data_IF_140530248450
#
_entry.id   IF_140530248450
#
_cell.length_a   1.000
_cell.length_b   1.000
_cell.length_c   1.000
_cell.angle_alpha   90.00
_cell.angle_beta   90.00
_cell.angle_gamma   90.00
#
_symmetry.space_group_name_H-M   'P 1'
#
loop_
_entity.id
_entity.type
_entity.pdbx_description
1 polymer ?
#
# COMPACT_ATOMS: atom_id res chain seq x y z
N UNK A 1 -53.61 54.89 -21.09
CA UNK A 1 -53.56 53.27 -20.95
C UNK A 1 -52.09 52.48 -21.62
N UNK A 2 -51.62 51.99 -20.44
CA UNK A 2 -50.54 51.61 -20.57
C UNK A 2 -50.36 50.00 -21.10
N UNK A 3 -49.74 49.52 -22.17
CA UNK A 3 -49.53 48.34 -22.33
C UNK A 3 -48.33 47.52 -22.27
N UNK A 4 -48.09 47.26 -21.06
CA UNK A 4 -46.86 46.07 -20.77
C UNK A 4 -46.96 45.52 -21.38
N UNK A 5 -45.43 44.89 -22.75
CA UNK A 5 -45.10 43.91 -23.53
C UNK A 5 -44.13 42.77 -22.37
N UNK A 6 -44.79 41.88 -22.37
CA UNK A 6 -43.91 41.16 -21.25
C UNK A 6 -43.14 40.51 -22.80
N UNK A 7 -41.91 40.11 -22.41
CA UNK A 7 -40.22 39.82 -22.69
C UNK A 7 -40.79 38.15 -22.65
N UNK A 8 -39.77 37.53 -24.05
CA UNK A 8 -40.14 36.30 -23.88
C UNK A 8 -39.03 35.57 -23.06
N UNK A 9 -39.32 34.09 -22.26
CA UNK A 9 -38.56 33.50 -21.15
C UNK A 9 -37.82 33.15 -21.88
N UNK A 10 -36.38 33.55 -21.25
CA UNK A 10 -35.44 32.60 -21.47
C UNK A 10 -35.55 30.80 -21.08
N UNK A 11 -35.81 30.33 -22.42
CA UNK A 11 -35.83 28.52 -21.95
C UNK A 11 -34.25 28.27 -21.74
N UNK A 12 -33.98 28.02 -20.08
CA UNK A 12 -33.00 27.39 -19.73
C UNK A 12 -32.99 26.31 -20.44
N UNK A 13 -31.60 25.86 -20.40
CA UNK A 13 -31.01 25.12 -21.55
C UNK A 13 -30.83 23.96 -20.39
N UNK A 14 -31.70 22.66 -21.02
CA UNK A 14 -31.42 21.60 -20.95
C UNK A 14 -30.43 20.84 -20.56
N UNK A 15 -30.09 20.24 -19.01
CA UNK A 15 -29.60 19.95 -18.16
C UNK A 15 -28.48 18.87 -18.50
N UNK A 16 -27.47 18.87 -19.42
CA UNK A 16 -26.65 17.74 -19.40
C UNK A 16 -26.19 17.02 -17.75
N UNK A 17 -27.02 16.01 -17.34
CA UNK A 17 -26.65 15.31 -16.64
C UNK A 17 -24.97 14.14 -16.55
N UNK A 18 -24.03 14.95 -16.05
CA UNK A 18 -22.86 14.22 -16.27
C UNK A 18 -22.82 12.97 -16.38
N UNK A 19 -22.54 11.97 -17.58
CA UNK A 19 -22.72 10.75 -16.93
C UNK A 19 -21.13 10.27 -15.93
N UNK A 20 -21.69 9.57 -15.26
CA UNK A 20 -20.82 8.86 -14.28
C UNK A 20 -19.62 8.32 -14.51
N UNK A 21 -18.58 9.26 -14.75
CA UNK A 21 -17.11 8.99 -14.84
C UNK A 21 -16.60 8.28 -13.80
N UNK A 22 -16.15 6.69 -14.41
CA UNK A 22 -15.65 5.85 -13.04
C UNK A 22 -14.40 6.68 -13.25
N UNK A 23 -14.29 7.06 -11.59
CA UNK A 23 -13.35 7.26 -10.63
C UNK A 23 -12.10 6.49 -11.45
N UNK A 24 -10.87 7.39 -11.57
CA UNK A 24 -9.67 7.06 -11.99
C UNK A 24 -8.89 5.90 -11.15
N UNK A 25 -9.40 6.03 -9.81
CA UNK A 25 -8.75 4.63 -8.74
C UNK A 25 -9.51 3.32 -9.42
N UNK A 26 -10.67 3.45 -9.67
CA UNK A 26 -11.41 2.13 -9.90
C UNK A 26 -10.95 1.47 -11.41
N UNK A 27 -10.72 2.10 -12.25
CA UNK A 27 -10.15 1.93 -13.64
C UNK A 27 -8.88 1.11 -13.38
N UNK A 28 -8.07 1.69 -12.29
CA UNK A 28 -6.81 1.16 -12.51
C UNK A 28 -6.56 -0.15 -11.10
N UNK A 29 -7.66 -0.36 -10.52
CA UNK A 29 -7.84 -1.85 -9.84
C UNK A 29 -8.57 -2.53 -11.00
N UNK A 30 -9.34 -2.43 -11.87
CA UNK A 30 -9.73 -3.25 -12.64
C UNK A 30 -8.79 -3.84 -13.82
N UNK A 31 -7.64 -2.83 -13.72
CA UNK A 31 -6.10 -2.75 -14.85
C UNK A 31 -5.88 -3.87 -14.29
N UNK A 32 -5.48 -3.44 -12.70
CA UNK A 32 -4.81 -4.56 -12.05
C UNK A 32 -5.45 -5.73 -11.85
N UNK A 33 -6.56 -6.23 -11.28
CA UNK A 33 -7.25 -7.72 -11.84
C UNK A 33 -7.36 -7.98 -12.97
N UNK A 34 -7.31 -7.10 -13.94
CA UNK A 34 -6.70 -7.96 -15.43
C UNK A 34 -5.60 -8.32 -15.97
N UNK A 35 -4.29 -8.16 -15.30
CA UNK A 35 -3.24 -7.85 -15.24
C UNK A 35 -2.57 -9.02 -13.99
N UNK A 36 -3.33 -9.92 -12.84
CA UNK A 36 -3.74 -10.76 -12.38
C UNK A 36 -3.93 -11.78 -13.10
N UNK A 37 -5.16 -11.49 -13.75
CA UNK A 37 -6.29 -12.85 -14.37
C UNK A 37 -4.91 -13.76 -15.35
N UNK A 38 -4.69 -12.46 -16.11
CA UNK A 38 -3.22 -12.90 -17.16
C UNK A 38 -2.30 -13.90 -16.56
N UNK A 39 -2.31 -12.96 -15.65
CA UNK A 39 -0.61 -13.84 -15.25
C UNK A 39 -1.35 -14.81 -14.47
N UNK A 40 -2.06 -15.31 -13.91
CA UNK A 40 -2.58 -17.21 -13.93
C UNK A 40 -2.77 -17.93 -14.98
N UNK A 41 -3.53 -16.86 -16.08
CA UNK A 41 -3.44 -17.74 -17.33
C UNK A 41 -2.33 -18.40 -17.75
N UNK A 42 -1.50 -17.16 -17.89
CA UNK A 42 -0.28 -17.47 -18.65
C UNK A 42 0.63 -18.45 -17.33
N UNK A 43 0.73 -18.36 -16.40
CA UNK A 43 1.61 -19.31 -15.40
C UNK A 43 0.78 -20.77 -15.47
N UNK A 44 -1.26 -21.16 -15.56
CA UNK A 44 -1.39 -22.30 -16.12
C UNK A 44 -1.19 -23.08 -16.58
N UNK A 45 -0.57 -22.40 -17.58
CA UNK A 45 0.00 -23.13 -18.88
C UNK A 45 1.18 -23.60 -19.12
N UNK A 46 2.10 -22.90 -18.06
CA UNK A 46 3.67 -23.53 -17.93
C UNK A 46 4.03 -23.83 -16.56
N UNK A 47 3.13 -24.21 -15.86
CA UNK A 47 3.28 -25.03 -14.29
C UNK A 47 2.06 -25.82 -14.09
N UNK A 48 2.53 -27.17 -14.01
CA UNK A 48 1.80 -28.36 -14.24
C UNK A 48 0.67 -28.15 -12.59
N UNK A 49 -0.32 -28.75 -12.54
CA UNK A 49 -1.50 -27.97 -11.28
C UNK A 49 -1.34 -26.84 -10.42
N UNK A 50 -0.91 -25.96 -11.45
CA UNK A 50 -0.69 -24.27 -11.05
C UNK A 50 -2.34 -23.91 -10.22
N UNK A 51 -3.29 -24.31 -10.63
CA UNK A 51 -4.95 -24.28 -10.95
C UNK A 51 -5.28 -24.51 -9.08
N UNK A 52 -3.71 -25.36 -8.39
CA UNK A 52 -4.51 -26.66 -7.38
C UNK A 52 -5.39 -25.12 -5.85
N UNK A 53 -6.01 -25.55 -5.03
CA UNK A 53 -6.03 -24.77 -3.76
C UNK A 53 -5.13 -25.01 -2.82
N UNK A 54 -3.79 -25.50 -2.87
CA UNK A 54 -2.97 -25.88 -2.36
C UNK A 54 -1.61 -24.33 -2.48
N UNK A 55 -1.81 -24.34 -3.75
CA UNK A 55 -1.16 -23.42 -4.13
C UNK A 55 -2.03 -21.39 -3.52
N UNK A 56 -2.88 -21.56 -4.23
CA UNK A 56 -3.68 -20.24 -3.99
C UNK A 56 -3.80 -19.76 -2.61
N UNK A 57 -3.90 -20.91 -1.37
CA UNK A 57 -3.86 -20.97 -0.37
C UNK A 57 -1.92 -20.63 0.05
N UNK A 58 -1.01 -20.84 -0.38
CA UNK A 58 0.38 -20.62 -0.47
C UNK A 58 0.17 -18.97 -0.35
N UNK A 59 -0.15 -18.93 -1.68
CA UNK A 59 -0.18 -17.37 -2.44
C UNK A 59 -0.97 -16.72 -1.27
N UNK A 60 -2.17 -16.65 -0.90
CA UNK A 60 -2.93 -15.70 -0.02
C UNK A 60 -2.39 -15.62 1.65
N UNK A 61 -1.59 -17.00 1.82
CA UNK A 61 -1.18 -16.81 3.12
C UNK A 61 0.12 -15.84 3.36
N UNK A 62 1.13 -15.71 1.97
CA UNK A 62 2.22 -15.24 1.83
C UNK A 62 1.70 -13.59 1.47
N UNK A 63 0.84 -13.05 0.69
CA UNK A 63 0.06 -11.98 0.40
C UNK A 63 0.03 -11.32 1.40
N UNK A 64 -0.66 -12.09 2.59
CA UNK A 64 -1.42 -11.04 3.67
C UNK A 64 -0.12 -10.76 4.69
N UNK A 65 1.26 -11.44 4.27
CA UNK A 65 2.09 -9.86 5.47
C UNK A 65 2.79 -8.78 4.43
N UNK A 66 2.74 -9.19 3.34
CA UNK A 66 3.13 -7.56 2.05
C UNK A 66 2.31 -7.19 1.94
N UNK A 67 0.68 -7.46 2.47
CA UNK A 67 -0.29 -6.69 2.03
C UNK A 67 -0.56 -5.75 3.55
N UNK A 68 -0.28 -6.16 4.51
CA UNK A 68 -0.41 -5.53 6.03
C UNK A 68 0.77 -4.13 5.55
N UNK A 69 2.26 -4.48 5.35
CA UNK A 69 3.34 -4.08 4.64
C UNK A 69 2.78 -2.72 3.65
N UNK A 70 2.22 -3.33 2.49
CA UNK A 70 1.91 -2.08 1.43
C UNK A 70 1.22 -1.19 1.83
N UNK A 71 0.21 -1.68 2.79
CA UNK A 71 -0.93 -1.13 3.31
C UNK A 71 -0.28 0.51 4.34
N UNK A 72 0.60 -0.03 4.97
CA UNK A 72 1.65 0.51 6.27
C UNK A 72 2.35 1.49 5.23
N UNK A 73 3.10 1.46 3.97
CA UNK A 73 3.94 2.04 3.02
C UNK A 73 2.78 3.26 2.62
N UNK A 74 1.67 2.58 2.04
CA UNK A 74 0.61 3.64 1.45
C UNK A 74 0.33 4.55 2.34
N UNK A 75 0.30 4.82 3.68
CA UNK A 75 -0.07 5.79 4.42
C UNK A 75 1.18 6.58 4.31
N UNK A 76 2.30 6.54 4.68
CA UNK A 76 4.00 6.92 4.52
C UNK A 76 3.78 7.44 3.19
N UNK A 77 3.51 6.82 2.43
CA UNK A 77 3.66 7.37 0.48
C UNK A 77 2.47 8.71 0.44
N UNK A 78 1.39 8.52 0.86
CA UNK A 78 0.39 9.64 0.94
C UNK A 78 0.72 10.79 1.22
N UNK A 79 1.92 10.84 2.13
CA UNK A 79 2.57 12.09 2.70
C UNK A 79 3.55 12.19 2.29
N UNK A 80 4.16 11.70 1.04
CA UNK A 80 4.70 12.14 0.22
C UNK A 80 6.32 11.96 0.75
N UNK A 81 6.67 10.61 1.30
CA UNK A 81 7.50 9.72 1.70
C UNK A 81 7.47 8.15 1.92
N UNK A 82 8.81 7.97 2.25
CA UNK A 82 8.70 6.35 1.92
C UNK A 82 9.98 5.68 3.18
N UNK A 83 8.95 4.84 3.80
CA UNK A 83 9.59 4.05 4.82
C UNK A 83 10.63 2.73 4.40
N UNK A 84 11.63 2.42 3.86
CA UNK A 84 12.44 1.36 3.76
C UNK A 84 13.16 0.45 5.03
N UNK A 85 12.88 1.34 6.24
CA UNK A 85 13.33 0.38 7.75
C UNK A 85 11.83 -0.89 7.71
N UNK A 86 10.80 -0.47 7.14
CA UNK A 86 9.82 -1.26 7.32
C UNK A 86 10.42 -3.27 7.40
N UNK A 87 11.50 -3.35 6.18
CA UNK A 87 11.69 -4.77 6.91
C UNK A 87 12.20 -5.34 7.65
N UNK A 88 13.38 -4.43 8.59
CA UNK A 88 13.61 -4.50 9.63
C UNK A 88 13.28 -4.31 10.85
N UNK A 89 12.00 -3.24 10.84
CA UNK A 89 11.00 -3.25 11.94
C UNK A 89 10.44 -5.01 12.04
N UNK A 90 9.97 -5.04 11.01
CA UNK A 90 9.57 -7.10 10.83
C UNK A 90 10.68 -7.43 11.72
N UNK A 91 11.57 -7.55 11.01
CA UNK A 91 12.79 -8.38 12.11
C UNK A 91 12.56 -8.29 13.15
N UNK A 92 13.04 -6.82 13.75
CA UNK A 92 13.16 -6.89 15.25
C UNK A 92 11.71 -7.48 16.08
N UNK A 93 10.84 -6.58 15.56
CA UNK A 93 9.52 -7.32 15.83
C UNK A 93 9.12 -8.78 16.21
N UNK A 94 9.88 -9.54 15.20
CA UNK A 94 9.14 -10.93 15.01
C UNK A 94 10.33 -11.74 15.82
N UNK A 95 11.57 -10.98 15.89
CA UNK A 95 12.48 -11.53 16.84
C UNK A 95 12.45 -11.49 18.38
N UNK A 96 12.20 -10.22 18.94
CA UNK A 96 11.79 -9.98 19.88
C UNK A 96 10.22 -10.56 20.53
N UNK A 97 9.72 -10.47 19.96
CA UNK A 97 8.37 -11.40 20.20
C UNK A 97 8.46 -12.53 20.54
N UNK A 98 9.17 -13.12 19.25
CA UNK A 98 9.49 -15.05 19.00
C UNK A 98 9.91 -15.06 20.31
N UNK A 99 11.18 -14.45 20.85
CA UNK A 99 12.04 -14.38 22.75
C UNK A 99 11.43 -14.48 23.34
N UNK A 100 10.26 -13.51 23.37
CA UNK A 100 9.27 -13.13 24.97
C UNK A 100 8.54 -14.32 24.85
N UNK A 101 8.28 -14.90 23.55
CA UNK A 101 6.87 -16.19 23.62
C UNK A 101 7.92 -17.20 23.83
N UNK A 102 9.07 -17.55 23.73
CA UNK A 102 9.62 -18.59 23.76
C UNK A 102 9.59 -18.56 25.63
N UNK A 103 10.17 -17.88 26.24
CA UNK A 103 10.01 -17.65 27.38
C UNK A 103 9.12 -17.32 28.35
N UNK A 104 7.52 -17.23 27.75
CA UNK A 104 6.34 -16.95 28.10
C UNK A 104 4.98 -17.81 27.87
N UNK A 105 5.35 -18.98 27.53
CA UNK A 105 4.33 -20.05 26.95
C UNK A 105 2.72 -19.62 27.08
N UNK A 106 2.50 -18.95 28.11
CA UNK A 106 1.03 -18.81 28.02
C UNK A 106 0.61 -17.16 27.93
N UNK A 107 1.40 -16.61 27.43
CA UNK A 107 1.17 -15.43 26.51
C UNK A 107 -0.67 -14.67 25.66
N UNK A 108 -1.02 -14.64 25.62
CA UNK A 108 -2.68 -14.20 25.18
C UNK A 108 -2.24 -13.76 23.74
N UNK A 109 -2.54 -14.32 22.58
CA UNK A 109 -2.28 -14.05 21.19
C UNK A 109 -2.74 -12.56 21.35
N UNK A 110 -3.59 -12.26 21.44
CA UNK A 110 -3.74 -10.33 21.84
C UNK A 110 -2.75 -9.60 22.56
N UNK A 111 -2.29 -10.39 23.90
CA UNK A 111 -1.03 -9.33 24.42
C UNK A 111 0.58 -9.49 23.42
N UNK A 112 0.50 -10.48 22.51
CA UNK A 112 1.50 -10.70 21.72
C UNK A 112 1.87 -10.08 20.38
N UNK A 113 0.45 -9.47 19.88
CA UNK A 113 -0.10 -8.97 18.77
C UNK A 113 0.05 -7.66 19.06
N UNK A 114 -0.16 -6.66 20.29
CA UNK A 114 0.01 -5.72 20.98
C UNK A 114 1.46 -5.26 21.17
N UNK A 115 2.20 -6.34 22.18
CA UNK A 115 4.22 -5.68 21.64
C UNK A 115 4.08 -5.64 20.75
N UNK A 116 4.29 -6.54 19.66
CA UNK A 116 5.02 -6.05 18.21
C UNK A 116 4.35 -5.35 17.59
N UNK A 117 3.33 -4.76 17.62
CA UNK A 117 2.28 -3.29 16.95
C UNK A 117 3.20 -2.18 18.19
N UNK A 118 3.59 -2.52 19.05
CA UNK A 118 3.91 -1.41 20.21
C UNK A 118 5.47 -0.89 19.88
N UNK A 119 6.27 -2.29 19.62
CA UNK A 119 7.68 -1.85 19.16
C UNK A 119 7.63 -1.55 18.20
N UNK A 120 6.94 -2.31 17.04
CA UNK A 120 7.00 -1.28 15.63
C UNK A 120 6.47 0.40 15.84
N UNK A 121 5.87 0.50 16.20
CA UNK A 121 5.54 1.96 16.78
C UNK A 121 6.18 2.69 17.19
N UNK A 122 6.81 2.33 18.42
CA UNK A 122 7.99 2.85 18.96
C UNK A 122 9.28 3.59 18.15
N UNK A 123 9.67 2.33 16.88
CA UNK A 123 10.72 2.42 15.84
C UNK A 123 10.34 3.22 14.41
N UNK A 124 9.10 3.22 14.26
CA UNK A 124 8.65 4.11 13.62
C UNK A 124 8.12 5.31 14.17
N UNK A 125 7.91 5.89 15.35
CA UNK A 125 7.59 7.42 15.80
C UNK A 125 9.57 7.77 15.62
N UNK A 126 10.07 6.60 15.95
CA UNK A 126 11.78 7.40 16.03
C UNK A 126 12.00 7.84 14.75
N UNK A 127 11.46 6.87 13.28
CA UNK A 127 11.87 7.53 12.06
C UNK A 127 10.74 8.91 12.03
N UNK A 128 9.25 9.04 12.03
CA UNK A 128 8.94 9.97 11.94
C UNK A 128 8.81 11.13 12.86
N UNK A 129 10.12 11.00 13.90
CA UNK A 129 10.25 12.56 14.55
C UNK A 129 11.60 12.90 13.75
N UNK A 130 12.19 12.15 13.02
CA UNK A 130 13.81 12.75 12.34
C UNK A 130 13.20 13.21 11.23
N UNK A 131 12.31 12.72 10.33
CA UNK A 131 11.54 13.32 9.42
C UNK A 131 10.82 14.29 9.74
N UNK A 132 9.47 14.67 10.39
CA UNK A 132 8.23 15.15 10.44
C UNK A 132 9.25 16.90 11.10
N UNK A 133 9.60 16.40 12.26
CA UNK A 133 10.91 17.57 13.08
C UNK A 133 12.11 18.00 12.41
N UNK A 134 12.84 17.13 12.70
CA UNK A 134 14.08 16.87 12.27
C UNK A 134 14.42 17.47 10.15
N UNK A 135 13.00 17.45 9.45
CA UNK A 135 13.24 17.42 8.17
C UNK A 135 14.36 17.09 7.44
N UNK A 136 14.36 16.32 8.03
CA UNK A 136 15.64 14.80 6.95
C UNK A 136 14.68 14.26 6.08
N UNK A 137 15.14 14.19 4.95
CA UNK A 137 14.32 13.50 3.57
C UNK A 137 14.40 11.92 4.80
N UNK A 138 12.95 11.70 3.93
CA UNK A 138 12.45 10.33 4.72
C UNK A 138 13.50 8.97 4.14
N UNK A 139 13.61 8.83 2.90
CA UNK A 139 14.38 7.58 2.40
C UNK A 139 16.01 7.93 3.09
N UNK A 140 16.73 9.02 2.80
CA UNK A 140 17.93 9.24 4.03
C UNK A 140 17.83 8.37 5.49
N UNK A 141 16.69 8.91 6.33
CA UNK A 141 16.32 8.29 7.25
C UNK A 141 16.00 6.96 7.64
N UNK A 142 15.18 6.38 6.78
CA UNK A 142 14.75 5.06 6.52
C UNK A 142 16.02 4.48 6.38
N UNK A 143 16.94 4.49 5.24
CA UNK A 143 17.87 3.46 5.09
C UNK A 143 18.90 3.57 6.32
N UNK A 144 19.08 5.13 6.95
CA UNK A 144 19.91 5.14 8.19
C UNK A 144 19.55 4.28 9.02
N UNK A 145 18.14 3.83 9.89
CA UNK A 145 17.56 3.12 10.50
C UNK A 145 17.05 2.04 10.26
N UNK A 146 16.75 1.72 8.78
CA UNK A 146 17.10 0.31 8.23
C UNK A 146 18.71 -0.42 8.55
N UNK A 147 20.06 0.22 8.29
CA UNK A 147 21.15 -0.47 9.28
C UNK A 147 20.83 -0.56 10.34
N UNK A 148 20.86 0.76 11.52
CA UNK A 148 20.90 0.45 12.51
C UNK A 148 19.77 -0.71 13.20
N UNK A 149 18.54 -0.92 12.52
CA UNK A 149 17.32 -1.84 13.52
C UNK A 149 18.16 -3.00 13.21
N UNK A 150 18.51 -3.52 11.68
CA UNK A 150 18.94 -4.66 11.20
C UNK A 150 20.69 -4.71 11.82
N UNK A 151 21.23 -4.36 11.89
CA UNK A 151 22.79 -4.05 12.90
C UNK A 151 22.49 -4.67 14.35
N UNK A 152 21.57 -3.73 15.16
CA UNK A 152 20.62 -4.48 16.48
C UNK A 152 20.38 -5.52 16.47
N UNK A 153 19.50 -5.63 15.80
CA UNK A 153 18.75 -7.04 15.91
C UNK A 153 20.08 -8.54 15.62
N UNK A 154 21.20 -7.60 14.82
CA UNK A 154 22.05 -9.08 14.07
C UNK A 154 23.00 -9.35 16.01
N UNK A 155 23.18 -8.13 16.62
CA UNK A 155 24.34 -8.00 17.45
C UNK A 155 23.25 -8.77 18.74
N UNK A 156 21.84 -8.42 19.03
CA UNK A 156 21.27 -8.69 20.08
C UNK A 156 20.84 -10.41 20.00
N UNK A 157 20.49 -10.69 18.60
CA UNK A 157 20.59 -11.86 18.54
C UNK A 157 21.25 -12.80 18.47
N UNK A 158 22.85 -12.33 18.77
CA UNK A 158 24.25 -13.24 18.73
C UNK A 158 24.01 -14.46 18.96
N UNK A 159 24.20 -14.75 17.07
CA UNK A 159 24.27 -15.81 16.40
C UNK A 159 22.90 -16.87 16.92
N UNK A 160 21.54 -16.58 18.02
CA UNK A 160 20.40 -17.11 18.05
C UNK A 160 19.95 -17.63 17.44
N UNK A 161 18.93 -18.56 16.76
CA UNK A 161 17.66 -18.50 16.07
C UNK A 161 16.53 -18.71 16.94
N UNK A 162 15.20 -18.27 16.38
CA UNK A 162 14.28 -18.56 17.44
C UNK A 162 13.80 -19.81 16.36
N UNK A 163 13.14 -21.01 17.05
CA UNK A 163 12.55 -22.32 16.50
C UNK A 163 11.56 -22.31 17.17
N UNK A 164 10.50 -22.96 16.03
CA UNK A 164 9.17 -23.91 16.50
C UNK A 164 8.68 -24.62 17.69
N UNK A 165 9.54 -24.96 17.81
CA UNK A 165 9.24 -26.06 19.65
C UNK A 165 9.11 -25.06 20.49
N UNK A 166 10.10 -23.72 20.12
CA UNK A 166 10.32 -22.85 21.93
C UNK A 166 8.96 -21.92 21.80
N UNK A 167 8.15 -21.82 20.65
CA UNK A 167 7.14 -21.14 20.59
C UNK A 167 5.90 -21.98 21.04
N UNK A 168 4.71 -21.19 21.65
CA UNK A 168 3.68 -21.47 21.25
C UNK A 168 3.02 -22.26 20.77
N UNK A 169 2.25 -23.55 20.84
CA UNK A 169 1.50 -24.23 19.89
C UNK A 169 0.70 -23.35 19.00
N UNK A 170 -0.40 -22.42 19.88
CA UNK A 170 -1.60 -21.48 19.52
C UNK A 170 -0.82 -20.58 18.54
N UNK A 171 0.42 -20.22 18.21
CA UNK A 171 1.29 -19.31 17.90
C UNK A 171 1.28 -20.07 16.05
N UNK A 172 2.06 -21.57 16.27
CA UNK A 172 2.54 -22.09 15.55
C UNK A 172 1.00 -22.57 14.48
N UNK A 173 -0.10 -22.73 15.41
CA UNK A 173 -1.21 -22.96 14.33
C UNK A 173 -1.69 -21.92 13.62
N UNK A 174 -1.55 -21.00 14.08
CA UNK A 174 -2.33 -19.71 13.71
C UNK A 174 -2.56 -19.56 12.15
N UNK A 175 -1.41 -19.54 11.57
CA UNK A 175 -1.42 -19.36 9.96
C UNK A 175 -2.12 -20.41 8.98
N UNK A 176 -1.78 -21.82 10.03
CA UNK A 176 -3.01 -22.62 9.56
C UNK A 176 -4.45 -22.90 9.78
N UNK A 177 -4.82 -21.78 10.63
CA UNK A 177 -6.46 -21.50 11.20
C UNK A 177 -7.29 -21.12 9.96
N UNK A 178 -8.15 -22.29 9.77
CA UNK A 178 -9.30 -21.83 8.51
C UNK A 178 -10.28 -21.07 9.13
N UNK A 179 -10.60 -20.19 8.50
CA UNK A 179 -11.95 -19.67 9.02
C UNK A 179 -13.48 -20.03 8.09
N UNK A 180 -12.82 -20.10 6.67
CA UNK A 180 -13.82 -20.30 5.96
C UNK A 180 -13.12 -21.68 4.47
N UNK A 181 -13.82 -22.01 4.57
CA UNK A 181 -13.27 -23.29 3.36
C UNK A 181 -14.03 -23.15 2.03
N UNK A 182 -14.01 -22.82 0.81
CA UNK A 182 -14.90 -23.08 -0.45
C UNK A 182 -13.74 -23.73 -1.44
N UNK A 183 -14.55 -25.18 -1.57
CA UNK A 183 -14.01 -26.17 -2.80
C UNK A 183 -12.47 -25.98 -2.77
N UNK A 184 -11.93 -26.37 -1.54
CA UNK A 184 -10.75 -26.22 -1.98
C UNK A 184 -9.62 -25.13 -1.45
N UNK A 185 -10.05 -23.95 -1.85
CA UNK A 185 -9.40 -23.06 -1.04
C UNK A 185 -10.10 -22.68 0.39
N UNK A 186 -8.71 -22.48 1.33
CA UNK A 186 -8.99 -22.31 2.66
C UNK A 186 -8.90 -20.79 2.86
N UNK A 187 -9.64 -19.74 3.40
CA UNK A 187 -9.57 -18.46 4.04
C UNK A 187 -8.84 -18.47 5.23
N UNK A 188 -7.92 -18.76 5.15
CA UNK A 188 -6.96 -18.61 6.50
C UNK A 188 -7.21 -17.16 7.64
N UNK A 189 -6.85 -17.36 8.92
CA UNK A 189 -6.81 -16.30 9.97
C UNK A 189 -5.84 -15.64 9.39
N UNK A 190 -4.70 -15.50 9.32
CA UNK A 190 -3.85 -14.63 8.81
C UNK A 190 -4.41 -13.61 7.62
N UNK A 191 -4.77 -14.39 6.35
CA UNK A 191 -5.59 -13.67 5.44
C UNK A 191 -6.89 -12.32 5.59
N UNK A 192 -7.66 -13.20 6.87
CA UNK A 192 -8.92 -12.78 7.33
C UNK A 192 -8.17 -11.21 8.10
N UNK A 193 -7.28 -11.41 9.21
CA UNK A 193 -6.84 -10.32 9.70
C UNK A 193 -6.47 -8.97 9.21
N UNK A 194 -5.40 -9.76 8.12
CA UNK A 194 -4.86 -8.45 6.60
C UNK A 194 -6.12 -7.70 6.20
N UNK A 195 -7.18 -8.34 5.52
CA UNK A 195 -8.33 -7.54 5.00
C UNK A 195 -8.78 -6.83 5.93
N UNK A 196 -9.48 -7.39 7.29
CA UNK A 196 -9.76 -6.86 8.31
C UNK A 196 -9.22 -5.45 8.50
N UNK A 197 -7.63 -5.28 8.74
CA UNK A 197 -7.19 -4.54 9.22
C UNK A 197 -6.90 -3.57 7.59
N UNK A 198 -6.71 -3.73 6.43
CA UNK A 198 -7.00 -3.03 5.42
C UNK A 198 -8.36 -2.41 5.16
N UNK A 199 -9.38 -3.15 5.22
CA UNK A 199 -10.95 -2.48 5.03
C UNK A 199 -10.96 -1.43 6.19
N UNK A 200 -10.70 -2.04 7.76
CA UNK A 200 -10.65 -0.96 8.42
C UNK A 200 -10.07 0.36 8.49
N UNK A 201 -8.48 0.49 8.10
CA UNK A 201 -7.89 1.61 7.56
C UNK A 201 -8.21 2.53 6.22
N UNK A 202 -8.73 1.56 5.55
CA UNK A 202 -9.39 2.50 4.46
C UNK A 202 -11.00 2.88 4.68
N UNK A 203 -11.15 2.62 5.56
CA UNK A 203 -12.43 3.05 6.05
C UNK A 203 -12.35 4.39 6.61
N UNK A 204 -10.99 4.24 7.83
CA UNK A 204 -10.48 5.39 8.77
C UNK A 204 -10.14 6.49 7.45
N UNK A 205 -9.43 6.13 6.35
CA UNK A 205 -8.76 6.85 5.58
C UNK A 205 -9.90 7.71 4.87
N UNK A 206 -11.00 7.06 4.47
CA UNK A 206 -11.84 7.98 3.93
C UNK A 206 -13.04 8.53 4.59
N UNK A 207 -12.76 8.39 5.73
CA UNK A 207 -14.28 8.75 6.44
C UNK A 207 -13.18 9.60 7.83
N UNK A 208 -12.45 9.32 8.31
CA UNK A 208 -11.73 10.43 9.47
C UNK A 208 -11.15 11.60 8.92
N UNK A 209 -11.40 12.49 10.09
CA UNK A 209 -10.70 13.60 9.69
C UNK A 209 -9.16 13.69 9.18
N UNK A 210 -8.48 12.95 10.24
CA UNK A 210 -7.27 12.32 9.96
C UNK A 210 -6.58 12.21 8.69
N UNK A 211 -7.68 10.85 7.89
CA UNK A 211 -7.42 10.39 6.69
C UNK A 211 -7.27 11.54 5.60
N UNK A 212 -8.19 12.38 6.00
CA UNK A 212 -8.74 13.70 4.42
C UNK A 212 -7.13 14.10 4.70
N UNK A 213 -6.40 15.00 6.04
CA UNK A 213 -5.77 15.43 6.02
C UNK A 213 -4.31 14.77 5.72
N UNK A 214 -3.88 13.68 5.73
CA UNK A 214 -3.43 12.49 5.10
C UNK A 214 -3.24 13.05 3.49
N UNK A 215 -4.26 12.66 2.57
CA UNK A 215 -4.14 13.40 1.68
C UNK A 215 -3.92 14.54 1.19
N UNK A 216 -4.21 15.50 1.88
CA UNK A 216 -4.38 17.16 1.84
C UNK A 216 -2.73 17.38 1.47
N UNK A 217 -2.06 16.79 2.80
CA UNK A 217 -0.97 16.89 3.40
C UNK A 217 -0.22 16.63 1.71
N UNK A 218 -0.55 15.07 1.44
CA UNK A 218 0.22 14.95 0.38
C UNK A 218 0.27 15.50 -0.91
N UNK A 219 -1.39 16.07 -1.41
CA UNK A 219 -1.33 16.75 -2.31
C UNK A 219 -0.41 17.87 -2.93
N UNK A 220 -0.77 19.23 -1.56
CA UNK A 220 0.25 20.03 -1.91
C UNK A 220 0.67 20.24 0.09
N UNK A 221 2.10 20.36 0.52
CA UNK A 221 1.87 20.02 1.76
C UNK A 221 2.34 21.91 2.01
N UNK A 222 2.71 22.94 1.06
CA UNK A 222 2.55 23.95 1.45
C UNK A 222 1.16 24.70 1.69
N UNK A 223 0.60 24.87 1.05
CA UNK A 223 -1.31 25.15 0.73
C UNK A 223 -1.39 24.45 1.94
N UNK A 224 -1.38 23.02 2.63
CA UNK A 224 -1.77 22.54 3.67
C UNK A 224 -1.09 23.22 4.95
N UNK A 225 0.46 23.50 5.29
CA UNK A 225 0.38 24.46 5.84
C UNK A 225 -0.17 25.78 6.20
N UNK A 226 -0.43 26.32 5.02
CA UNK A 226 -1.25 27.73 5.17
C UNK A 226 -2.57 27.70 5.59
N UNK A 227 -3.62 26.42 5.03
CA UNK A 227 -4.48 26.35 5.89
C UNK A 227 -4.40 26.10 7.18
N UNK A 228 -3.39 25.95 7.68
CA UNK A 228 -3.16 25.69 9.27
C UNK A 228 -3.45 23.99 9.92
N UNK A 229 -3.05 23.08 8.70
CA UNK A 229 -2.58 21.83 9.31
C UNK A 229 -1.80 21.72 9.75
N UNK A 230 -1.33 20.66 10.90
CA UNK A 230 -0.16 20.39 11.32
C UNK A 230 0.70 18.87 10.48
N UNK A 231 1.30 19.79 9.44
CA UNK A 231 1.84 18.58 8.45
C UNK A 231 2.90 17.21 9.51
N UNK A 232 3.53 18.04 10.44
CA UNK A 232 4.54 17.76 11.01
C UNK A 232 3.87 16.41 11.96
N UNK A 233 2.70 16.73 12.53
CA UNK A 233 2.14 15.62 13.68
C UNK A 233 1.49 14.46 12.86
N UNK A 234 0.65 15.01 11.24
CA UNK A 234 0.06 13.90 10.27
C UNK A 234 1.39 13.01 9.71
N UNK A 235 2.11 13.45 9.55
CA UNK A 235 3.55 12.86 9.31
C UNK A 235 4.10 12.05 10.31
N UNK A 236 4.26 12.62 11.57
CA UNK A 236 4.35 11.57 12.40
C UNK A 236 3.35 10.92 12.67
N UNK A 237 2.37 10.94 12.48
CA UNK A 237 1.03 9.69 12.48
C UNK A 237 1.43 8.91 12.03
N UNK A 238 1.71 9.02 10.51
CA UNK A 238 1.76 8.29 9.61
C UNK A 238 3.10 7.38 9.97
N UNK A 239 3.83 7.72 10.43
CA UNK A 239 5.36 6.70 9.90
C UNK A 239 5.25 6.00 11.50
N UNK A 240 4.11 6.41 12.45
CA UNK A 240 3.76 5.75 13.56
C UNK A 240 3.12 4.45 13.30
N UNK A 241 1.78 4.87 12.45
CA UNK A 241 1.08 4.00 11.89
C UNK A 241 2.10 2.73 11.12
N UNK A 242 2.50 3.10 10.25
CA UNK A 242 3.34 1.93 9.46
C UNK A 242 4.41 1.48 10.09
N UNK A 243 4.80 1.76 11.59
CA UNK A 243 5.31 1.16 12.22
C UNK A 243 5.03 -0.16 12.85
N UNK A 244 3.72 0.41 13.41
CA UNK A 244 3.07 -0.65 14.08
C UNK A 244 1.93 -1.46 13.39
N UNK A 245 2.11 -1.17 11.76
CA UNK A 245 1.80 -2.06 11.18
C UNK A 245 2.66 -3.12 10.63
N UNK A 246 4.07 -2.52 10.85
CA UNK A 246 5.18 -3.44 10.80
C UNK A 246 5.32 -4.27 11.51
N UNK A 247 5.28 -3.80 12.84
CA UNK A 247 4.66 -4.64 13.92
C UNK A 247 3.51 -5.85 14.15
N UNK A 248 2.72 -5.46 13.39
CA UNK A 248 1.76 -6.40 13.07
C UNK A 248 2.41 -7.28 12.44
N UNK A 249 3.40 -7.11 10.78
CA UNK A 249 3.47 -7.87 9.74
C UNK A 249 4.87 -8.90 10.59
N UNK A 250 5.94 -8.30 11.09
CA UNK A 250 6.31 -9.12 11.95
C UNK A 250 5.70 -10.39 12.66
N UNK A 251 4.86 -10.27 13.84
CA UNK A 251 4.23 -11.30 14.20
C UNK A 251 3.52 -11.99 13.51
N UNK A 252 2.93 -11.41 12.39
CA UNK A 252 2.35 -12.30 11.16
C UNK A 252 3.54 -13.51 10.56
N UNK A 253 4.92 -12.70 10.41
CA UNK A 253 6.01 -13.19 10.03
C UNK A 253 6.35 -14.45 10.68
N UNK A 254 6.05 -14.04 11.94
CA UNK A 254 6.68 -15.15 13.23
C UNK A 254 5.99 -16.50 13.42
N UNK A 255 4.85 -15.80 13.10
CA UNK A 255 3.57 -17.07 12.92
C UNK A 255 3.98 -17.83 12.06
N UNK A 256 3.85 -17.38 10.75
CA UNK A 256 3.92 -18.03 9.56
C UNK A 256 5.27 -18.81 9.22
N UNK A 257 6.34 -18.24 9.74
CA UNK A 257 7.75 -19.36 9.83
C UNK A 257 8.39 -20.28 10.75
N UNK A 258 7.78 -19.70 11.80
CA UNK A 258 8.06 -20.18 13.32
C UNK A 258 9.31 -20.69 13.49
N UNK A 259 10.21 -19.69 12.15
CA UNK A 259 11.88 -19.94 12.46
C UNK A 259 12.40 -18.58 12.18
N UNK A 260 12.80 -18.19 13.25
CA UNK A 260 13.30 -16.58 12.76
C UNK A 260 14.73 -16.49 13.13
N UNK A 261 15.44 -16.19 11.84
CA UNK A 261 16.57 -15.51 11.95
C UNK A 261 16.66 -14.22 12.01
N UNK A 262 18.26 -14.00 12.28
CA UNK A 262 19.00 -12.38 11.78
C UNK A 262 18.08 -11.93 10.27
N UNK A 263 18.35 -12.92 9.04
CA UNK A 263 17.66 -12.26 7.90
C UNK A 263 16.28 -11.64 7.55
N UNK A 264 15.37 -12.04 9.04
CA UNK A 264 13.80 -12.24 9.10
C UNK A 264 13.21 -10.89 8.44
N UNK A 265 12.51 -10.64 7.79
CA UNK A 265 11.87 -9.23 7.14
C UNK A 265 12.61 -8.80 5.46
N UNK A 266 14.04 -9.10 5.26
CA UNK A 266 14.68 -8.77 4.37
C UNK A 266 14.26 -8.60 3.32
N UNK A 267 14.29 -8.08 2.63
CA UNK A 267 13.55 -7.39 0.95
C UNK A 267 11.93 -7.24 1.26
N UNK A 268 11.75 -7.35 2.32
CA UNK A 268 9.82 -6.80 2.41
C UNK A 268 9.69 -5.51 2.07
N UNK A 269 11.22 -4.56 2.49
CA UNK A 269 10.62 -2.82 2.56
C UNK A 269 10.40 -2.94 0.60
N UNK A 270 11.69 -3.46 -0.02
CA UNK A 270 10.85 -3.29 -1.20
C UNK A 270 9.68 -3.91 -1.87
N UNK A 271 9.56 -5.11 -1.46
CA UNK A 271 8.21 -5.91 -2.24
C UNK A 271 6.96 -4.75 -1.48
N UNK A 272 7.37 -4.50 -0.13
CA UNK A 272 5.98 -3.51 0.24
C UNK A 272 5.66 -1.73 -0.57
N UNK A 273 7.03 -1.74 -1.01
CA UNK A 273 6.99 -0.11 -1.76
C UNK A 273 6.37 -0.41 -3.14
N UNK A 274 6.97 -1.79 -3.56
CA UNK A 274 6.40 -2.39 -4.87
C UNK A 274 4.56 -2.34 -5.23
N UNK A 275 4.16 -3.46 -4.19
CA UNK A 275 3.28 -3.62 -3.98
C UNK A 275 1.99 -2.34 -3.72
N UNK A 276 2.53 -1.31 -2.49
CA UNK A 276 2.12 -0.11 -3.12
C UNK A 276 1.93 0.59 -4.11
N UNK A 277 2.78 0.78 -5.00
CA UNK A 277 2.77 1.71 -6.07
C UNK A 277 2.31 0.66 -7.09
N UNK A 278 2.76 -0.24 -7.40
CA UNK A 278 1.73 -1.02 -8.51
C UNK A 278 0.43 -0.99 -8.03
N UNK A 279 -0.02 -1.25 -6.86
CA UNK A 279 -1.24 -0.98 -6.48
C UNK A 279 -2.04 0.57 -6.89
N UNK A 280 -1.07 1.25 -7.68
CA UNK A 280 -1.50 2.51 -8.09
C UNK A 280 -1.92 3.54 -7.12
N UNK A 281 -0.27 3.33 -5.81
CA UNK A 281 -0.50 4.87 -5.11
C UNK A 281 0.58 5.32 -5.38
N UNK A 282 0.04 7.11 -5.75
CA UNK A 282 1.56 7.71 -6.35
C UNK A 282 2.65 7.99 -5.07
N UNK A 283 3.77 7.95 -5.93
CA UNK A 283 4.90 8.50 -5.06
C UNK A 283 4.99 9.96 -4.85
N UNK A 284 4.56 10.34 -5.60
CA UNK A 284 4.14 11.84 -5.52
C UNK A 284 3.55 12.38 -4.13
N UNK A 285 2.71 11.07 -3.97
CA UNK A 285 1.53 11.63 -2.74
C UNK A 285 0.48 12.03 -3.25
N UNK A 286 -0.53 12.26 -2.33
CA UNK A 286 -2.12 12.70 -1.79
C UNK A 286 -3.12 11.66 -3.12
N UNK A 287 -2.86 10.42 -3.30
CA UNK A 287 -3.24 9.79 -4.25
C UNK A 287 -3.24 8.63 -4.43
N UNK A 288 -3.93 7.31 -4.17
CA UNK A 288 -3.81 5.87 -3.70
C UNK A 288 -4.96 5.00 -3.01
N UNK A 289 -4.89 4.28 -3.12
CA UNK A 289 -6.15 3.16 -2.20
C UNK A 289 -5.16 2.41 -1.31
N UNK A 290 -6.04 2.02 -0.33
CA UNK A 290 -5.10 0.79 0.27
C UNK A 290 -6.08 -0.92 -0.54
N UNK A 291 -7.05 -0.71 -0.98
CA UNK A 291 -7.40 -1.85 -1.47
C UNK A 291 -6.91 -1.76 -2.82
N UNK A 292 -6.18 -1.39 -3.43
CA UNK A 292 -5.41 -0.78 -4.68
C UNK A 292 -4.15 -2.20 -4.25
N UNK A 293 -3.26 -1.37 -3.34
CA UNK A 293 -1.99 -2.11 -2.28
C UNK A 293 -2.28 -2.92 -2.22
N UNK A 294 -3.47 -3.78 -1.51
CA UNK A 294 -3.75 -5.12 -1.22
C UNK A 294 -3.60 -5.97 -2.69
N UNK A 295 -4.09 -5.40 -3.54
CA UNK A 295 -4.37 -6.06 -5.11
C UNK A 295 -2.57 -6.26 -5.91
N UNK A 296 -2.23 -5.04 -5.55
CA UNK A 296 -0.41 -4.83 -5.86
C UNK A 296 0.13 -6.10 -4.71
N UNK A 297 0.21 -6.70 -3.73
CA UNK A 297 0.41 -6.95 -2.95
C UNK A 297 0.09 -8.88 -3.66
N UNK A 298 -0.82 -9.15 -3.92
CA UNK A 298 -1.69 -10.21 -4.26
C UNK A 298 -0.41 -10.52 -5.68
N UNK A 299 -0.96 -9.43 -6.38
CA UNK A 299 0.18 -9.17 -7.76
C UNK A 299 1.45 -9.66 -7.76
N UNK A 300 2.28 -8.76 -6.46
CA UNK A 300 3.53 -9.51 -6.57
C UNK A 300 3.99 -10.95 -5.76
N UNK A 301 2.95 -11.39 -4.56
CA UNK A 301 3.06 -12.43 -4.44
C UNK A 301 3.02 -13.66 -5.08
N UNK A 302 1.77 -13.12 -5.95
CA UNK A 302 1.65 -14.29 -6.79
C UNK A 302 2.87 -14.72 -8.13
N UNK A 303 3.59 -13.82 -8.41
CA UNK A 303 4.53 -13.42 -9.67
C UNK A 303 5.81 -14.24 -8.87
N UNK A 304 5.84 -13.96 -7.60
CA UNK A 304 7.21 -14.56 -6.91
C UNK A 304 6.90 -16.34 -6.75
N UNK A 305 5.99 -16.79 -6.27
CA UNK A 305 5.48 -18.26 -5.63
C UNK A 305 5.45 -18.70 -7.02
N UNK A 306 4.96 -18.30 -8.07
CA UNK A 306 4.89 -18.98 -9.51
C UNK A 306 5.82 -18.76 -10.05
N UNK A 307 7.05 -17.76 -10.68
CA UNK A 307 8.53 -17.80 -10.73
C UNK A 307 9.08 -19.09 -10.11
N UNK A 308 9.31 -19.19 -8.79
CA UNK A 308 9.97 -19.95 -8.40
C UNK A 308 9.42 -21.64 -8.93
N UNK A 309 8.01 -22.03 -9.13
CA UNK A 309 7.57 -23.03 -10.09
C UNK A 309 8.14 -23.97 -11.46
N UNK A 310 8.27 -22.70 -12.24
CA UNK A 310 8.43 -22.94 -13.35
C UNK A 310 10.38 -23.13 -13.14
N UNK A 311 10.60 -24.20 -14.19
CA UNK A 311 12.52 -24.64 -13.85
C UNK A 311 13.11 -23.98 -14.10
N UNK A 312 12.55 -23.44 -15.58
CA UNK A 312 13.92 -22.90 -16.29
C UNK A 312 14.75 -21.14 -15.36
N UNK A 313 13.59 -20.90 -15.02
CA UNK A 313 14.14 -19.38 -14.19
C UNK A 313 14.38 -19.64 -12.75
N UNK A 314 15.94 -19.46 -12.72
CA UNK A 314 16.58 -19.07 -11.21
C UNK A 314 15.72 -18.22 -10.57
N UNK A 315 15.93 -18.93 -9.42
CA UNK A 315 15.47 -17.89 -8.19
C UNK A 315 16.28 -16.38 -7.85
N UNK A 316 17.12 -16.49 -8.47
CA UNK A 316 17.46 -14.93 -8.12
C UNK A 316 16.85 -13.96 -9.82
N UNK A 317 15.94 -14.51 -10.58
CA UNK A 317 15.50 -13.39 -11.23
C UNK A 317 13.99 -12.61 -10.30
N UNK A 318 14.07 -13.40 -9.24
CA UNK A 318 12.60 -12.68 -8.32
C UNK A 318 13.04 -11.02 -8.23
N UNK A 319 14.22 -10.99 -8.06
CA UNK A 319 14.36 -9.85 -7.14
C UNK A 319 14.62 -8.84 -8.74
N UNK A 320 15.40 -8.67 -9.78
CA UNK A 320 15.04 -8.04 -11.24
C UNK A 320 13.44 -7.84 -11.64
N UNK A 321 12.56 -9.43 -11.77
CA UNK A 321 11.40 -9.10 -11.71
C UNK A 321 10.59 -8.09 -11.05
N UNK A 322 10.91 -7.90 -9.73
CA UNK A 322 10.45 -7.04 -9.23
C UNK A 322 11.04 -5.59 -8.97
N UNK A 323 12.38 -5.25 -9.10
CA UNK A 323 12.86 -4.05 -9.78
C UNK A 323 11.77 -3.24 -10.90
N UNK A 324 11.79 -4.41 -12.19
CA UNK A 324 11.13 -4.09 -13.19
C UNK A 324 9.98 -3.87 -13.04
N UNK A 325 9.24 -4.01 -12.25
CA UNK A 325 7.42 -3.97 -11.98
C UNK A 325 7.52 -2.33 -11.52
N UNK A 326 8.31 -2.31 -10.05
CA UNK A 326 8.61 -1.07 -9.89
C UNK A 326 8.54 -0.08 -10.80
N UNK A 327 9.77 -0.44 -12.10
CA UNK A 327 10.52 0.85 -12.88
C UNK A 327 9.05 1.43 -14.08
N UNK A 328 8.53 -0.33 -14.21
CA UNK A 328 7.43 0.18 -15.14
C UNK A 328 6.25 1.17 -14.53
N UNK A 329 5.66 0.58 -13.58
CA UNK A 329 4.79 1.12 -12.12
C UNK A 329 4.93 2.53 -12.40
N UNK A 330 6.24 2.95 -11.88
CA UNK A 330 6.28 4.56 -11.96
C UNK A 330 6.40 4.74 -13.49
N UNK A 331 7.18 4.63 -14.00
CA UNK A 331 6.83 5.26 -15.48
C UNK A 331 5.61 5.31 -16.24
N UNK A 332 4.79 4.32 -15.63
CA UNK A 332 3.44 4.29 -16.34
C UNK A 332 2.64 5.76 -15.43
N UNK A 333 2.83 5.39 -14.18
CA UNK A 333 2.01 6.57 -13.37
C UNK A 333 2.91 8.16 -14.18
N UNK A 334 3.84 8.23 -14.35
CA UNK A 334 4.05 9.44 -14.88
C UNK A 334 3.67 9.65 -16.23
N UNK A 335 4.17 8.75 -17.20
CA UNK A 335 3.03 8.98 -18.32
C UNK A 335 1.87 9.33 -18.16
N UNK A 336 1.07 8.52 -17.56
CA UNK A 336 -0.85 8.80 -16.78
C UNK A 336 -0.46 10.52 -16.53
N UNK A 337 -0.06 10.42 -15.48
CA UNK A 337 -0.04 12.19 -14.96
C UNK A 337 0.21 13.32 -15.97
N UNK A 338 1.25 13.02 -17.38
CA UNK A 338 1.29 13.52 -18.19
C UNK A 338 0.44 14.08 -18.93
N UNK A 339 -0.31 12.68 -19.80
CA UNK A 339 -1.54 12.84 -20.10
C UNK A 339 -2.78 13.34 -19.93
N UNK A 340 -3.02 13.38 -18.30
CA UNK A 340 -3.95 13.95 -17.94
C UNK A 340 -3.89 15.67 -17.46
N UNK A 341 -2.37 16.09 -17.32
CA UNK A 341 -2.40 17.83 -17.66
C UNK A 341 -2.61 18.07 -18.92
N UNK A 342 -1.60 17.75 -19.32
CA UNK A 342 -2.11 17.98 -21.22
C UNK A 342 -3.76 18.38 -21.60
N UNK A 343 -4.71 17.27 -21.36
CA UNK A 343 -5.94 17.69 -20.93
C UNK A 343 -6.72 18.74 -20.53
N UNK A 344 -6.08 18.75 -19.11
CA UNK A 344 -6.74 19.87 -18.09
C UNK A 344 -6.08 21.35 -18.57
N UNK A 345 -4.90 21.47 -19.35
CA UNK A 345 -4.22 22.61 -19.99
C UNK A 345 -4.56 23.02 -20.98
N UNK A 346 -4.99 22.04 -21.93
CA UNK A 346 -5.79 22.19 -23.23
C UNK A 346 -7.04 24.00 -22.71
N UNK A 347 -6.95 25.43 -23.78
CA UNK A 347 -7.74 26.41 -23.66
C UNK A 347 -8.44 25.88 -24.25
N UNK A 348 -10.15 26.72 -23.82
CA UNK A 348 -11.28 25.92 -24.69
C UNK A 348 -10.80 26.60 -26.04
N UNK A 349 -11.36 26.13 -26.84
CA UNK A 349 -11.31 26.56 -27.87
C UNK A 349 -12.50 27.86 -28.19
N UNK A 350 -11.18 29.22 -27.93
CA UNK A 350 -12.40 29.85 -29.13
C UNK A 350 -13.15 30.44 -29.94
N UNK A 351 -14.45 29.75 -29.75
CA UNK A 351 -15.21 29.68 -31.15
C UNK A 351 -15.49 31.28 -32.08
N UNK A 352 -13.84 31.09 -32.90
CA UNK A 352 -13.69 31.94 -33.67
C UNK A 352 -15.79 32.50 -34.38
N UNK A 353 -16.03 33.47 -33.51
CA UNK A 353 -17.43 34.73 -33.66
C UNK A 353 -16.96 35.02 -35.00
N UNK A 354 -17.16 35.07 -36.37
CA UNK A 354 -17.25 35.83 -37.65
C UNK A 354 -17.01 37.42 -37.30
N UNK A 355 -16.14 38.17 -37.55
CA UNK A 355 -16.54 39.54 -37.43
C UNK A 355 -18.26 40.09 -37.80
N UNK A 356 -18.59 41.16 -37.00
CA UNK A 356 -19.76 41.28 -37.72
C UNK A 356 -19.35 41.99 -38.97
N UNK A 357 -19.75 42.58 -39.67
CA UNK A 357 -20.00 43.18 -41.11
C UNK A 357 -20.61 44.84 -40.63
N UNK A 358 -19.57 45.73 -40.63
CA UNK A 358 -20.61 47.09 -40.21
C UNK A 358 -21.02 47.49 -41.18
N UNK A 359 -22.67 47.60 -41.68
CA UNK A 359 -23.08 48.32 -42.25
C UNK A 359 -22.89 49.70 -42.43
N UNK A 360 -21.95 49.79 -43.40
CA UNK A 360 -22.00 51.06 -43.58
C UNK A 360 -23.19 51.72 -44.32
N UNK A 361 -23.96 52.96 -43.42
CA UNK A 361 -25.18 53.58 -44.58
C UNK A 361 -24.60 54.59 -45.43
N UNK A 362 -23.96 54.69 -46.34
CA UNK A 362 -24.04 55.73 -47.33
C UNK A 362 -25.39 56.00 -47.08
N UNK A 363 -25.78 57.51 -46.70
CA UNK A 363 -26.70 58.76 -47.41
C UNK A 363 -26.20 60.25 -46.80
#
# INVERSE_FOLDING_TARGET
MSGTAAGPAERVADGHRPRPRLRPERLRELSLLAVIGVSVLVFSQLVDNYLSGSFFNRVTTSMAITAVLAAAQTIVILTRNIDLSVGSIVGVTAYVTGEYLAAHQTTPPVLAVGLAMLMGCVLGLLNGTLVAYGRVPSIIVTLGTLAIYRTWLIDHANSRTITADSLPQWLVEFPQRTVVSLGGLDIRLVLTVAVVVIVTLQLALGRLRWGRWVYAVGSNPDAARQEGLPTERITLGAFAMCGALSGLAGFMFLSRFGTITVAAGQGLELASVAAAVVGGVSILGGSGTLVGALLGALLIDLLELSLVRVPEISVFWRDAVLGALILLAIAGDFAIGKRLRRFWTSPPRRSSKPPEREATTDA
#
